data_IF_066451818102
#
_entry.id   IF_066451818102
#
_cell.length_a   1.000
_cell.length_b   1.000
_cell.length_c   1.000
_cell.angle_alpha   90.00
_cell.angle_beta   90.00
_cell.angle_gamma   90.00
#
_symmetry.space_group_name_H-M   'P 1'
#
loop_
_entity.id
_entity.type
_entity.pdbx_description
1 polymer ?
#
# COMPACT_ATOMS: atom_id res chain seq x y z
N UNK A 1 23.85 -31.08 -33.37
CA UNK A 1 22.34 -32.03 -32.42
C UNK A 1 23.13 -31.10 -31.32
N UNK A 2 21.83 -30.45 -30.82
CA UNK A 2 22.91 -29.88 -29.55
C UNK A 2 21.71 -28.88 -29.18
N UNK A 3 21.47 -28.87 -27.76
CA UNK A 3 20.81 -28.18 -26.56
C UNK A 3 19.31 -27.65 -26.39
N UNK A 4 18.41 -28.94 -26.93
CA UNK A 4 17.10 -28.52 -26.84
C UNK A 4 17.00 -28.92 -25.07
N UNK A 5 17.51 -29.56 -24.71
CA UNK A 5 16.87 -30.01 -23.31
C UNK A 5 17.30 -29.14 -22.05
N UNK A 6 18.62 -27.93 -21.94
CA UNK A 6 18.87 -27.17 -21.03
C UNK A 6 17.86 -26.01 -20.88
N UNK A 7 17.36 -25.38 -21.78
CA UNK A 7 16.73 -24.14 -21.26
C UNK A 7 14.84 -24.77 -20.86
N UNK A 8 14.67 -25.44 -20.74
CA UNK A 8 13.21 -26.33 -20.21
C UNK A 8 13.83 -26.17 -18.67
N UNK A 9 14.71 -26.55 -18.34
CA UNK A 9 14.74 -26.88 -16.67
C UNK A 9 15.22 -25.32 -15.92
N UNK A 10 15.31 -24.63 -16.73
CA UNK A 10 16.27 -23.15 -16.64
C UNK A 10 14.98 -22.24 -16.22
N UNK A 11 14.30 -22.06 -17.05
CA UNK A 11 12.85 -21.29 -17.26
C UNK A 11 11.63 -21.66 -16.04
N UNK A 12 12.06 -23.14 -15.79
CA UNK A 12 10.92 -23.63 -14.38
C UNK A 12 11.87 -22.92 -13.12
N UNK A 13 12.92 -22.75 -13.07
CA UNK A 13 13.60 -22.45 -12.07
C UNK A 13 13.34 -21.18 -11.58
N UNK A 14 13.08 -19.86 -12.64
CA UNK A 14 12.79 -18.46 -12.05
C UNK A 14 11.33 -18.23 -12.16
N UNK A 15 10.22 -19.20 -12.20
CA UNK A 15 8.90 -18.96 -11.83
C UNK A 15 8.64 -19.05 -10.26
N UNK A 16 9.59 -19.48 -9.62
CA UNK A 16 9.44 -19.33 -7.94
C UNK A 16 9.74 -18.54 -7.32
N UNK A 17 8.83 -17.55 -8.09
CA UNK A 17 8.09 -16.08 -7.40
C UNK A 17 7.56 -16.26 -6.24
N UNK A 18 7.95 -16.84 -5.45
CA UNK A 18 7.33 -16.89 -3.63
C UNK A 18 5.72 -17.25 -3.65
N UNK A 19 5.35 -18.20 -4.61
CA UNK A 19 4.12 -18.22 -4.20
C UNK A 19 3.62 -19.58 -3.55
N UNK A 20 3.18 -18.95 -2.96
CA UNK A 20 2.07 -20.02 -1.65
C UNK A 20 1.79 -21.47 -2.03
N UNK A 21 1.69 -21.59 -3.33
CA UNK A 21 1.37 -23.04 -3.99
C UNK A 21 3.07 -23.70 -4.02
N UNK A 22 4.01 -23.63 -3.73
CA UNK A 22 5.18 -24.07 -3.77
C UNK A 22 5.32 -24.61 -1.88
N UNK A 23 4.65 -24.22 -1.12
CA UNK A 23 4.74 -24.79 -0.09
C UNK A 23 3.64 -25.94 0.11
N UNK A 24 2.63 -25.36 -0.38
CA UNK A 24 1.72 -26.46 -0.45
C UNK A 24 2.02 -27.64 -1.24
N UNK A 25 2.77 -27.68 -2.55
CA UNK A 25 3.38 -29.31 -2.85
C UNK A 25 4.82 -29.41 -2.38
N UNK A 26 5.22 -28.57 -1.85
CA UNK A 26 6.43 -29.53 -0.55
C UNK A 26 5.67 -30.34 0.06
N UNK A 27 4.98 -30.26 1.06
CA UNK A 27 4.09 -30.73 2.13
C UNK A 27 3.27 -31.91 1.56
N UNK A 28 2.56 -31.47 0.40
CA UNK A 28 2.11 -32.93 -0.55
C UNK A 28 3.16 -34.05 -0.56
N UNK A 29 4.19 -33.54 -1.00
CA UNK A 29 5.07 -34.91 -1.68
C UNK A 29 6.42 -34.91 -0.39
N UNK A 30 6.38 -34.49 0.56
CA UNK A 30 6.93 -34.61 2.04
C UNK A 30 6.19 -35.31 2.89
N UNK A 31 5.54 -36.37 3.11
CA UNK A 31 5.28 -36.73 4.23
C UNK A 31 5.51 -37.55 5.16
N UNK A 32 7.12 -37.39 5.40
CA UNK A 32 7.97 -37.83 6.31
C UNK A 32 8.29 -35.68 7.22
N UNK A 33 7.91 -34.93 6.41
CA UNK A 33 8.54 -33.82 7.14
C UNK A 33 7.10 -33.40 7.97
N UNK A 34 6.71 -34.34 8.88
CA UNK A 34 5.91 -34.66 10.42
C UNK A 34 7.06 -33.53 11.33
N UNK A 35 6.21 -32.55 11.15
CA UNK A 35 6.96 -31.52 12.06
C UNK A 35 6.50 -32.51 13.26
N UNK A 36 8.04 -32.79 14.38
CA UNK A 36 7.86 -33.94 15.25
C UNK A 36 6.58 -33.43 16.14
N UNK A 37 5.84 -34.50 17.09
CA UNK A 37 4.51 -34.26 17.56
C UNK A 37 5.27 -33.56 19.03
N UNK A 38 6.69 -33.54 18.96
CA UNK A 38 7.81 -32.68 20.54
C UNK A 38 7.36 -31.08 20.20
N UNK A 39 7.74 -31.07 18.35
CA UNK A 39 7.80 -29.05 18.21
C UNK A 39 6.72 -28.75 18.64
N UNK A 40 5.27 -29.24 17.98
CA UNK A 40 3.97 -29.04 18.03
C UNK A 40 4.26 -28.52 19.56
N UNK A 41 3.89 -29.91 20.82
CA UNK A 41 3.90 -29.50 22.12
C UNK A 41 4.65 -28.13 22.39
N UNK A 42 6.15 -28.19 22.22
CA UNK A 42 6.83 -27.02 22.40
C UNK A 42 5.95 -25.91 22.21
N UNK A 43 5.66 -25.19 20.88
CA UNK A 43 5.17 -24.57 20.22
C UNK A 43 3.50 -23.90 21.05
N UNK A 44 3.14 -25.04 21.20
CA UNK A 44 1.93 -25.08 22.23
C UNK A 44 1.66 -24.43 23.50
N UNK A 45 3.03 -25.01 24.00
CA UNK A 45 3.63 -24.50 25.40
C UNK A 45 3.86 -23.23 25.95
N UNK A 46 4.75 -22.42 24.72
CA UNK A 46 5.11 -21.34 24.25
C UNK A 46 3.84 -20.42 24.15
N UNK A 47 3.47 -20.56 23.26
CA UNK A 47 2.06 -20.15 22.88
C UNK A 47 0.93 -19.31 24.05
N UNK A 48 0.37 -20.94 25.26
CA UNK A 48 -0.02 -21.16 26.43
C UNK A 48 0.44 -19.86 27.06
N UNK A 49 1.94 -19.89 27.07
CA UNK A 49 2.69 -19.03 28.25
C UNK A 49 2.94 -17.58 27.94
N UNK A 50 3.19 -17.59 26.75
CA UNK A 50 2.91 -16.30 26.19
C UNK A 50 1.64 -15.44 26.30
N UNK A 51 0.44 -16.44 25.59
CA UNK A 51 -1.29 -15.64 25.56
C UNK A 51 -1.61 -15.80 26.89
N UNK A 52 -1.50 -16.41 28.05
CA UNK A 52 -1.71 -16.52 29.17
C UNK A 52 -1.63 -14.94 30.04
N UNK A 53 -0.37 -14.24 30.10
CA UNK A 53 -0.42 -13.22 30.42
C UNK A 53 -1.09 -11.88 29.85
N UNK A 54 -0.83 -12.06 28.60
CA UNK A 54 -1.70 -11.07 27.36
C UNK A 54 -3.21 -11.19 27.69
N UNK A 55 -4.05 -12.55 27.66
CA UNK A 55 -5.12 -12.63 28.15
C UNK A 55 -5.76 -12.06 29.57
N UNK A 56 -4.92 -12.53 30.34
CA UNK A 56 -5.10 -12.36 31.84
C UNK A 56 -5.59 -10.52 31.80
N UNK A 57 -4.70 -9.66 31.28
CA UNK A 57 -4.65 -8.22 30.97
C UNK A 57 -5.72 -7.68 30.26
N UNK A 58 -5.78 -8.42 29.18
CA UNK A 58 -7.28 -7.65 28.68
C UNK A 58 -8.31 -8.13 28.97
N UNK A 59 -8.26 -8.96 29.97
CA UNK A 59 -9.99 -9.56 30.78
C UNK A 59 -9.55 -8.74 32.05
N UNK A 60 -8.27 -7.92 32.63
CA UNK A 60 -8.57 -7.27 33.34
C UNK A 60 -9.24 -6.06 33.20
N UNK A 61 -8.43 -5.56 31.82
CA UNK A 61 -9.27 -4.31 31.56
C UNK A 61 -10.92 -4.40 30.85
N UNK A 62 -11.20 -5.38 31.17
CA UNK A 62 -12.68 -5.78 30.54
C UNK A 62 -13.47 -5.91 32.12
N UNK A 63 -13.17 -5.41 33.15
CA UNK A 63 -13.97 -5.17 34.16
C UNK A 63 -14.62 -4.42 34.31
N UNK A 64 -15.91 -4.26 34.79
CA UNK A 64 -16.60 -3.09 35.59
C UNK A 64 -15.71 -1.57 35.97
N UNK A 65 -16.07 -0.78 35.43
CA UNK A 65 -15.44 0.49 36.12
C UNK A 65 -14.21 0.82 35.81
N UNK A 66 -12.91 -0.05 35.06
CA UNK A 66 -11.92 -0.11 34.59
C UNK A 66 -11.42 0.83 33.58
N UNK A 67 -12.76 0.79 32.54
CA UNK A 67 -12.36 1.70 31.35
C UNK A 67 -13.85 2.46 31.36
N UNK A 68 -13.73 3.34 31.50
CA UNK A 68 -15.54 4.09 31.72
C UNK A 68 -15.81 3.98 29.96
N UNK A 69 -15.08 4.35 29.20
CA UNK A 69 -15.54 4.28 27.71
C UNK A 69 -16.37 2.67 27.35
N UNK A 70 -15.89 1.72 28.21
CA UNK A 70 -16.87 0.05 27.75
C UNK A 70 -17.51 0.20 28.91
N UNK A 71 -18.00 1.01 29.72
CA UNK A 71 -19.56 0.81 31.03
C UNK A 71 -20.60 0.95 30.17
N UNK A 72 -20.76 0.88 29.15
CA UNK A 72 -21.75 0.27 28.61
C UNK A 72 -22.24 -0.69 27.39
N UNK A 73 -20.70 -1.07 27.39
CA UNK A 73 -20.56 -1.98 26.24
C UNK A 73 -21.03 -3.35 26.82
N UNK A 74 -21.42 -4.82 25.94
CA UNK A 74 -21.59 -5.49 26.19
C UNK A 74 -20.53 -6.70 26.14
N UNK A 75 -19.17 -6.11 26.37
CA UNK A 75 -17.94 -7.08 26.05
C UNK A 75 -17.52 -6.50 27.80
N UNK A 76 -18.26 -6.51 28.45
CA UNK A 76 -18.15 -6.35 29.95
C UNK A 76 -18.36 -7.78 30.76
N UNK A 77 -17.04 -8.73 31.03
CA UNK A 77 -17.38 -10.12 31.31
C UNK A 77 -16.90 -9.54 32.85
N UNK A 78 -16.51 -8.93 33.47
CA UNK A 78 -16.62 -9.08 35.06
C UNK A 78 -17.45 -7.80 35.56
N UNK A 79 -17.74 -7.91 37.21
CA UNK A 79 -18.15 -7.04 37.85
C UNK A 79 -17.10 -6.36 38.85
N UNK A 80 -17.12 -5.23 38.95
CA UNK A 80 -15.69 -4.51 40.23
C UNK A 80 -16.16 -4.87 41.49
N UNK A 81 -16.64 -6.10 41.86
CA UNK A 81 -17.08 -6.90 43.02
C UNK A 81 -16.07 -8.42 42.78
N UNK A 82 -15.72 -8.70 41.99
CA UNK A 82 -15.02 -10.36 41.34
C UNK A 82 -13.61 -10.20 41.74
N UNK A 83 -13.10 -11.31 42.22
CA UNK A 83 -12.21 -11.26 43.10
C UNK A 83 -11.27 -11.91 41.82
N UNK A 84 -9.91 -11.29 42.44
CA UNK A 84 -8.71 -11.50 41.34
C UNK A 84 -8.81 -13.23 40.92
N UNK A 85 -8.94 -13.80 41.57
CA UNK A 85 -9.08 -15.14 41.17
C UNK A 85 -10.07 -15.87 40.72
N UNK A 86 -11.19 -15.16 40.21
CA UNK A 86 -11.98 -15.52 38.69
C UNK A 86 -11.49 -15.03 37.86
N UNK A 87 -11.19 -13.83 37.63
CA UNK A 87 -10.12 -13.23 36.60
C UNK A 87 -8.70 -14.46 35.87
N UNK A 88 -7.98 -14.91 37.08
CA UNK A 88 -6.71 -16.14 36.73
C UNK A 88 -7.59 -17.03 35.71
N UNK A 89 -8.89 -17.35 36.72
CA UNK A 89 -9.46 -18.64 36.68
C UNK A 89 -9.75 -18.70 34.93
N UNK A 90 -10.74 -18.09 34.86
CA UNK A 90 -10.84 -17.58 33.48
C UNK A 90 -10.18 -17.25 32.64
N UNK A 91 -8.94 -17.00 32.43
CA UNK A 91 -7.80 -16.12 31.80
C UNK A 91 -7.36 -17.75 31.21
N UNK A 92 -7.28 -18.68 32.58
CA UNK A 92 -6.48 -19.86 32.31
C UNK A 92 -7.45 -20.84 31.75
N UNK A 93 -8.37 -20.72 31.51
CA UNK A 93 -9.81 -21.92 30.61
C UNK A 93 -9.91 -20.98 29.68
N UNK A 94 -9.70 -19.88 29.14
CA UNK A 94 -9.93 -18.89 27.74
C UNK A 94 -9.00 -19.28 26.85
N UNK A 95 -7.44 -19.05 27.78
CA UNK A 95 -5.94 -19.34 27.03
C UNK A 95 -6.04 -21.16 26.81
N UNK A 96 -6.09 -22.01 27.22
CA UNK A 96 -6.09 -23.58 27.45
C UNK A 96 -7.26 -23.64 25.89
N UNK A 97 -8.51 -23.42 25.88
CA UNK A 97 -9.62 -23.37 24.47
C UNK A 97 -8.99 -22.75 23.57
N UNK A 98 -8.22 -21.55 23.77
CA UNK A 98 -7.93 -21.35 22.32
C UNK A 98 -6.71 -22.01 21.85
N UNK A 99 -5.69 -22.13 22.98
CA UNK A 99 -4.45 -23.26 22.61
C UNK A 99 -5.12 -24.42 21.64
N UNK A 100 -6.19 -25.10 22.14
CA UNK A 100 -6.62 -26.12 21.62
C UNK A 100 -7.42 -25.91 20.53
N UNK A 101 -8.01 -24.48 19.95
CA UNK A 101 -8.65 -24.87 18.72
C UNK A 101 -7.61 -24.05 17.92
N UNK A 102 -6.51 -23.24 18.00
CA UNK A 102 -5.33 -22.89 17.57
C UNK A 102 -4.41 -24.20 16.84
N UNK A 103 -4.08 -25.06 17.74
CA UNK A 103 -3.38 -26.08 17.41
C UNK A 103 -4.68 -27.33 16.51
N UNK A 104 -5.69 -27.53 16.81
CA UNK A 104 -6.46 -28.30 15.93
C UNK A 104 -6.34 -27.71 14.60
N UNK A 105 -6.58 -26.57 14.60
CA UNK A 105 -6.53 -25.23 13.24
C UNK A 105 -5.51 -25.82 12.62
N UNK A 106 -4.24 -25.68 13.03
CA UNK A 106 -2.99 -26.36 12.78
C UNK A 106 -2.92 -27.48 11.91
N UNK A 107 -3.39 -28.45 13.01
CA UNK A 107 -3.56 -29.53 12.48
C UNK A 107 -4.43 -30.35 11.34
N UNK A 108 -5.64 -29.56 11.20
CA UNK A 108 -6.26 -29.44 10.02
C UNK A 108 -6.35 -28.99 8.45
N UNK A 109 -5.27 -28.31 8.85
CA UNK A 109 -4.31 -27.47 7.71
C UNK A 109 -3.75 -28.95 6.71
N UNK A 110 -2.88 -29.21 8.04
CA UNK A 110 -2.15 -30.84 7.57
C UNK A 110 -2.59 -31.71 7.05
N UNK A 111 -4.42 -32.17 6.81
CA UNK A 111 -4.78 -32.83 6.60
C UNK A 111 -4.71 -33.46 4.95
N UNK A 112 -4.45 -32.72 3.99
CA UNK A 112 -4.04 -32.54 3.19
C UNK A 112 -5.86 -32.44 1.93
N UNK A 113 -6.69 -32.57 2.77
CA UNK A 113 -8.31 -32.44 1.95
C UNK A 113 -8.71 -31.01 1.71
N UNK A 114 -8.20 -30.25 1.12
CA UNK A 114 -8.66 -28.44 1.38
C UNK A 114 -8.35 -28.37 0.00
N UNK A 115 -9.30 -27.68 -0.25
CA UNK A 115 -9.28 -26.74 -1.73
C UNK A 115 -8.12 -25.32 -1.70
N UNK A 116 -7.51 -24.76 -2.83
CA UNK A 116 -6.87 -23.76 -2.17
C UNK A 116 -7.24 -22.69 -1.61
N UNK A 117 -8.45 -22.04 -1.80
CA UNK A 117 -9.30 -21.08 -1.26
C UNK A 117 -9.54 -21.35 -0.01
N UNK A 118 -9.97 -22.72 0.69
CA UNK A 118 -10.35 -23.13 1.80
C UNK A 118 -8.70 -22.64 2.78
N UNK A 119 -7.93 -23.49 1.98
CA UNK A 119 -6.26 -23.59 2.89
C UNK A 119 -6.45 -21.91 3.18
N UNK A 120 -6.34 -21.44 2.22
CA UNK A 120 -5.90 -19.79 2.61
C UNK A 120 -6.85 -18.93 3.85
N UNK A 121 -8.08 -19.02 3.71
CA UNK A 121 -9.14 -19.01 4.52
C UNK A 121 -8.79 -19.00 6.16
N UNK A 122 -8.35 -20.80 5.85
CA UNK A 122 -8.22 -21.43 7.61
C UNK A 122 -6.94 -21.08 8.02
N UNK A 123 -5.96 -20.72 6.93
CA UNK A 123 -4.29 -20.13 7.84
C UNK A 123 -5.22 -18.63 7.91
N UNK A 124 -5.46 -17.43 6.88
CA UNK A 124 -5.89 -16.62 7.84
C UNK A 124 -7.01 -16.49 8.95
N UNK A 125 -8.01 -17.18 9.33
CA UNK A 125 -8.72 -17.56 10.72
C UNK A 125 -7.80 -18.52 11.62
N UNK A 126 -6.35 -19.02 11.35
CA UNK A 126 -5.49 -19.92 12.75
C UNK A 126 -4.33 -18.42 12.70
N UNK A 127 -4.51 -17.70 11.77
CA UNK A 127 -3.43 -16.49 11.98
C UNK A 127 -3.85 -15.40 12.93
N UNK A 128 -5.03 -14.92 12.81
CA UNK A 128 -6.20 -13.92 13.38
C UNK A 128 -5.90 -14.39 15.09
N UNK A 129 -6.51 -16.01 15.03
CA UNK A 129 -6.58 -16.32 16.45
C UNK A 129 -5.63 -16.45 17.18
N UNK A 130 -4.62 -16.75 16.25
CA UNK A 130 -2.63 -16.97 17.27
C UNK A 130 -2.77 -15.48 17.49
N UNK A 131 -3.25 -14.57 17.09
CA UNK A 131 -2.29 -12.75 17.25
C UNK A 131 -3.42 -12.71 18.48
N UNK A 132 -4.84 -13.49 18.46
CA UNK A 132 -6.01 -12.56 18.90
C UNK A 132 -5.31 -12.34 20.63
N UNK A 133 -4.65 -12.71 21.56
CA UNK A 133 -4.09 -12.32 22.96
C UNK A 133 -3.73 -11.23 22.57
N UNK A 134 -2.87 -10.78 21.70
CA UNK A 134 -1.94 -9.85 21.34
C UNK A 134 -2.44 -8.79 20.94
N UNK A 135 -3.91 -8.73 19.89
CA UNK A 135 -4.36 -7.65 19.94
C UNK A 135 -5.60 -7.33 20.40
N UNK A 136 -6.13 -8.13 21.12
CA UNK A 136 -7.10 -7.86 22.58
C UNK A 136 -6.19 -6.56 23.07
N UNK A 137 -4.85 -7.25 23.91
CA UNK A 137 -4.22 -6.88 25.04
C UNK A 137 -4.17 -5.17 24.32
N UNK A 138 -3.09 -5.13 23.16
CA UNK A 138 -2.86 -4.44 22.66
C UNK A 138 -4.17 -3.23 22.17
N UNK A 139 -5.32 -3.07 22.04
CA UNK A 139 -6.61 -2.78 22.10
C UNK A 139 -6.69 -2.19 23.15
N UNK A 140 -7.28 -3.02 24.09
CA UNK A 140 -7.69 -2.87 25.72
C UNK A 140 -6.87 -2.01 26.32
N UNK A 141 -5.34 -1.83 26.30
CA UNK A 141 -4.60 -1.80 26.97
C UNK A 141 -4.60 0.20 26.87
N UNK A 142 -4.43 0.45 25.16
CA UNK A 142 -4.59 1.57 24.81
C UNK A 142 -5.43 2.41 25.11
N UNK A 143 -6.93 1.75 25.37
CA UNK A 143 -8.06 1.96 26.23
C UNK A 143 -7.98 2.50 27.34
N UNK A 144 -7.32 1.45 27.91
CA UNK A 144 -6.93 2.23 29.56
C UNK A 144 -6.12 3.19 29.88
N UNK A 145 -5.24 3.09 28.75
CA UNK A 145 -3.78 4.11 28.74
C UNK A 145 -4.47 5.97 28.48
N UNK A 146 -5.63 5.42 27.71
CA UNK A 146 -6.11 7.14 26.68
C UNK A 146 -6.86 7.43 27.95
N UNK A 147 -7.47 6.52 28.65
CA UNK A 147 -8.28 7.16 29.91
C UNK A 147 -7.67 7.51 30.99
N UNK A 148 -6.23 7.16 31.32
CA UNK A 148 -5.45 6.54 32.94
C UNK A 148 -4.46 7.68 32.90
N UNK A 149 -3.75 8.12 31.53
CA UNK A 149 -2.25 8.56 31.51
C UNK A 149 -2.39 9.66 30.39
N UNK A 150 -2.82 10.90 30.85
CA UNK A 150 -2.28 12.27 29.94
C UNK A 150 -1.72 12.42 29.09
N UNK A 151 -0.75 11.93 29.41
CA UNK A 151 0.47 11.50 28.29
C UNK A 151 0.46 10.95 27.02
N UNK A 152 -0.66 10.11 26.67
CA UNK A 152 -0.27 9.38 25.52
C UNK A 152 -1.81 10.66 24.99
N UNK A 153 -1.35 11.27 23.81
CA UNK A 153 -2.85 12.05 23.01
C UNK A 153 -2.85 11.25 22.05
N UNK A 154 -3.98 10.56 21.78
CA UNK A 154 -4.43 10.36 20.04
C UNK A 154 -5.28 10.93 19.77
N UNK A 155 -5.50 12.36 19.41
CA UNK A 155 -5.71 13.15 18.90
C UNK A 155 -5.67 13.87 17.60
N UNK A 156 -6.77 14.25 16.62
CA UNK A 156 -5.93 15.00 15.35
C UNK A 156 -5.89 16.75 16.10
N UNK A 157 -5.98 16.88 17.15
CA UNK A 157 -6.31 19.10 17.60
C UNK A 157 -5.06 19.27 17.27
N UNK A 158 -3.84 18.74 17.05
CA UNK A 158 -2.41 18.95 16.87
C UNK A 158 -2.31 19.36 15.12
N UNK A 159 -3.17 19.27 14.51
CA UNK A 159 -3.11 19.48 13.03
C UNK A 159 -3.91 20.56 12.63
N UNK A 160 -4.35 21.42 13.85
CA UNK A 160 -5.21 22.64 13.88
C UNK A 160 -4.07 23.66 14.38
N UNK A 161 -3.10 23.14 15.00
CA UNK A 161 -2.16 24.07 15.52
C UNK A 161 -0.98 24.67 13.99
N UNK A 162 -0.25 25.95 14.79
CA UNK A 162 0.78 26.53 13.33
C UNK A 162 1.21 25.19 13.00
N UNK A 163 1.59 25.87 11.87
CA UNK A 163 3.07 24.68 11.41
C UNK A 163 4.39 25.07 11.65
N UNK A 164 4.26 26.58 11.82
CA UNK A 164 5.62 27.26 12.73
C UNK A 164 6.83 27.58 11.29
N UNK A 165 6.86 27.01 10.20
CA UNK A 165 7.65 27.31 8.85
C UNK A 165 6.66 27.21 7.42
N UNK A 166 7.63 27.51 6.66
CA UNK A 166 6.95 28.09 5.36
C UNK A 166 7.62 27.36 4.44
N UNK A 167 6.86 27.01 3.15
CA UNK A 167 7.59 25.84 2.13
C UNK A 167 7.91 26.78 0.85
N UNK A 168 9.43 26.35 0.65
CA UNK A 168 10.14 27.02 -0.54
C UNK A 168 9.40 27.21 -1.78
N UNK A 169 7.58 26.54 -2.50
CA UNK A 169 7.05 26.22 -3.26
C UNK A 169 5.91 26.42 -2.59
N UNK A 170 5.18 27.45 -2.54
CA UNK A 170 3.60 28.06 -2.14
C UNK A 170 3.24 27.60 -3.13
N UNK A 171 3.28 27.26 -4.59
CA UNK A 171 1.94 27.39 -5.65
C UNK A 171 0.77 25.97 -5.22
N UNK A 172 0.06 25.76 -5.16
CA UNK A 172 -0.94 26.69 -6.12
C UNK A 172 -2.02 27.57 -4.75
N UNK A 173 -1.16 27.55 -3.73
CA UNK A 173 -1.76 28.04 -2.64
C UNK A 173 -0.79 28.72 -1.58
N UNK A 174 -0.91 30.14 -1.10
CA UNK A 174 -0.14 30.65 -0.79
C UNK A 174 -0.20 30.44 1.13
N UNK A 175 1.47 30.01 1.61
CA UNK A 175 0.98 29.43 2.82
C UNK A 175 1.45 30.55 3.50
N UNK A 176 1.03 31.13 4.80
CA UNK A 176 1.53 31.85 6.14
C UNK A 176 2.18 31.19 7.17
N UNK A 177 3.17 31.54 8.00
CA UNK A 177 3.61 30.92 9.52
C UNK A 177 2.63 30.58 10.12
N UNK A 178 1.35 31.25 10.14
CA UNK A 178 0.15 31.00 11.05
C UNK A 178 -0.53 30.12 10.57
N UNK A 179 -0.43 29.26 9.41
CA UNK A 179 -1.25 28.74 9.01
C UNK A 179 -1.18 27.30 9.61
N UNK A 180 -2.53 26.52 9.57
CA UNK A 180 -2.62 25.20 10.15
C UNK A 180 -2.03 24.25 9.74
N UNK A 181 -1.64 23.66 10.32
CA UNK A 181 -0.66 22.19 10.01
C UNK A 181 -1.59 20.87 8.15
N UNK A 182 -3.08 21.54 8.26
CA UNK A 182 -3.85 21.19 7.78
C UNK A 182 -3.61 21.63 6.32
N UNK A 183 -3.67 22.87 6.15
CA UNK A 183 -2.83 23.65 4.94
C UNK A 183 -1.54 23.38 5.00
N UNK A 184 -0.45 23.22 5.23
CA UNK A 184 0.30 22.76 5.02
C UNK A 184 0.95 21.37 4.14
N UNK A 185 0.03 20.66 5.14
CA UNK A 185 -0.07 19.11 4.10
C UNK A 185 -1.11 19.24 2.92
N UNK A 186 -2.11 20.14 2.70
CA UNK A 186 -2.49 20.15 1.62
C UNK A 186 -1.89 20.81 0.35
N UNK A 187 -0.96 21.60 0.42
CA UNK A 187 -0.09 22.74 -0.41
C UNK A 187 1.39 21.16 -0.47
N UNK A 188 1.56 20.58 0.50
CA UNK A 188 2.52 19.71 0.49
C UNK A 188 2.09 18.49 -0.64
N UNK A 189 1.34 18.44 -0.75
CA UNK A 189 0.33 17.50 -1.71
C UNK A 189 0.17 17.51 -2.90
N UNK A 190 -0.19 18.62 -3.07
CA UNK A 190 0.04 19.59 -4.61
C UNK A 190 1.01 19.39 -5.43
N UNK A 191 2.31 19.63 -4.52
CA UNK A 191 3.34 19.55 -5.13
C UNK A 191 4.00 18.51 -4.96
N UNK A 192 3.64 17.66 -4.64
CA UNK A 192 4.37 16.13 -4.55
C UNK A 192 3.26 15.94 -5.92
N UNK A 193 1.96 15.92 -6.05
CA UNK A 193 1.11 15.59 -7.50
C UNK A 193 2.06 16.14 -8.64
N UNK A 194 2.25 17.35 -8.69
CA UNK A 194 2.91 18.01 -9.47
C UNK A 194 4.27 17.25 -10.07
N UNK A 195 5.35 17.55 -9.14
CA UNK A 195 6.76 16.83 -9.33
C UNK A 195 6.44 15.42 -9.73
N UNK A 196 5.39 14.48 -9.66
CA UNK A 196 5.17 13.41 -10.34
C UNK A 196 4.64 13.25 -11.76
N UNK A 197 4.02 13.79 -11.91
CA UNK A 197 3.72 14.34 -13.13
C UNK A 197 4.56 14.63 -13.79
N UNK A 198 5.31 15.91 -13.51
CA UNK A 198 6.40 16.13 -14.44
C UNK A 198 7.32 15.43 -14.58
N UNK A 199 7.75 14.72 -13.51
CA UNK A 199 8.84 13.45 -13.65
C UNK A 199 7.92 12.04 -14.80
N UNK A 200 6.95 12.21 -14.63
CA UNK A 200 6.39 10.70 -15.38
C UNK A 200 6.04 11.45 -16.74
N UNK A 201 6.03 12.53 -17.08
CA UNK A 201 6.06 13.41 -18.60
C UNK A 201 7.59 13.04 -19.17
N UNK A 202 8.39 13.25 -18.20
CA UNK A 202 10.07 13.69 -18.50
C UNK A 202 10.76 12.31 -18.62
N UNK A 203 10.19 11.87 -17.53
CA UNK A 203 10.69 9.96 -17.17
C UNK A 203 10.14 9.23 -18.82
N UNK A 204 9.14 9.40 -19.43
CA UNK A 204 8.84 8.88 -20.71
C UNK A 204 9.37 9.49 -21.77
N UNK A 205 9.54 10.62 -21.84
CA UNK A 205 10.71 11.01 -23.09
C UNK A 205 11.64 10.56 -22.90
N UNK A 206 12.43 10.57 -21.99
CA UNK A 206 13.88 9.90 -21.80
C UNK A 206 14.05 9.02 -21.68
N UNK A 207 12.96 7.98 -21.38
CA UNK A 207 13.11 7.05 -21.51
C UNK A 207 12.10 6.24 -22.69
N UNK A 208 12.21 6.79 -23.72
CA UNK A 208 11.29 6.55 -25.10
C UNK A 208 12.40 6.75 -25.73
N UNK A 209 13.47 7.95 -25.72
CA UNK A 209 14.58 8.40 -26.58
C UNK A 209 15.62 7.41 -26.12
N UNK A 210 16.08 7.12 -25.03
CA UNK A 210 16.81 6.38 -24.63
C UNK A 210 16.55 4.64 -25.00
N UNK A 211 15.57 4.42 -24.64
CA UNK A 211 14.87 3.05 -25.19
C UNK A 211 15.66 2.72 -26.71
N UNK A 212 14.84 3.67 -27.81
CA UNK A 212 14.96 3.46 -29.03
C UNK A 212 16.48 3.52 -29.36
N UNK A 213 17.05 4.55 -28.63
CA UNK A 213 18.72 4.57 -29.24
C UNK A 213 19.27 3.57 -28.67
N UNK A 214 18.84 2.61 -27.99
CA UNK A 214 19.32 1.31 -27.14
C UNK A 214 19.33 0.08 -28.84
N UNK A 215 18.01 -0.12 -29.00
CA UNK A 215 17.47 -0.80 -30.18
C UNK A 215 18.47 -0.38 -31.20
N UNK A 216 19.32 0.88 -31.64
CA UNK A 216 19.62 0.86 -32.83
C UNK A 216 21.27 -0.06 -33.50
N UNK A 217 20.94 0.01 -34.63
CA UNK A 217 21.79 -0.64 -35.13
C UNK A 217 23.32 -0.14 -34.77
N UNK A 218 23.76 1.25 -34.77
CA UNK A 218 24.67 1.95 -34.84
C UNK A 218 25.26 1.87 -33.31
N UNK A 219 26.15 0.54 -32.92
CA UNK A 219 27.22 0.39 -32.16
C UNK A 219 27.12 1.71 -30.93
N UNK A 220 27.70 2.69 -31.67
CA UNK A 220 28.56 3.82 -30.71
C UNK A 220 26.77 4.24 -30.16
N UNK A 221 26.26 4.49 -30.38
CA UNK A 221 24.61 5.17 -29.65
C UNK A 221 24.09 4.00 -29.30
N UNK A 222 24.10 3.06 -29.38
CA UNK A 222 23.50 1.08 -28.54
C UNK A 222 24.39 1.78 -27.46
N UNK A 223 26.06 1.44 -27.63
CA UNK A 223 26.24 1.28 -26.39
C UNK A 223 26.54 2.94 -25.35
N UNK A 224 26.66 3.82 -25.81
CA UNK A 224 26.24 4.92 -24.88
C UNK A 224 24.88 4.91 -23.77
N UNK A 225 23.72 4.78 -24.77
CA UNK A 225 22.78 4.29 -24.04
C UNK A 225 22.83 3.34 -23.00
N UNK A 226 23.48 1.98 -23.33
CA UNK A 226 23.46 1.24 -22.45
C UNK A 226 24.32 2.00 -21.24
N UNK A 227 25.40 2.12 -21.67
CA UNK A 227 26.27 2.95 -20.60
C UNK A 227 25.56 3.87 -19.53
N UNK A 228 24.74 4.29 -20.14
CA UNK A 228 23.96 5.76 -19.39
C UNK A 228 22.80 4.66 -18.55
N UNK A 229 22.74 4.47 -18.78
CA UNK A 229 21.51 3.11 -17.85
C UNK A 229 21.80 2.06 -17.24
N UNK A 230 22.86 1.85 -17.21
CA UNK A 230 23.73 0.97 -16.30
C UNK A 230 24.66 1.88 -15.11
N UNK A 231 25.09 2.96 -15.29
CA UNK A 231 25.54 3.98 -14.50
C UNK A 231 24.54 4.26 -13.95
N UNK A 232 23.37 5.05 -14.27
CA UNK A 232 22.11 5.32 -13.10
C UNK A 232 21.36 3.83 -12.75
N UNK A 233 21.46 2.86 -13.06
CA UNK A 233 20.98 1.84 -12.24
C UNK A 233 21.32 1.61 -10.92
N UNK A 234 22.31 1.72 -11.51
CA UNK A 234 23.99 0.51 -10.41
C UNK A 234 24.27 1.93 -9.11
N UNK A 235 23.92 3.14 -9.41
CA UNK A 235 24.25 4.27 -8.53
C UNK A 235 23.29 4.11 -7.07
N UNK A 236 23.45 4.11 -5.84
CA UNK A 236 22.77 4.71 -4.93
C UNK A 236 22.30 5.63 -5.09
N UNK A 237 20.45 5.97 -4.58
CA UNK A 237 19.68 7.01 -5.05
C UNK A 237 20.40 8.34 -4.44
N UNK A 238 20.39 7.81 -3.19
CA UNK A 238 21.36 8.88 -2.43
C UNK A 238 22.41 9.67 -3.13
N UNK A 239 23.45 8.72 -3.78
CA UNK A 239 24.71 9.70 -3.84
C UNK A 239 24.11 10.15 -5.31
N UNK A 240 23.32 10.26 -6.25
CA UNK A 240 22.54 10.87 -6.76
C UNK A 240 21.93 12.31 -6.38
N UNK A 241 21.04 12.11 -5.49
CA UNK A 241 20.65 13.72 -4.70
C UNK A 241 21.52 14.22 -4.43
N UNK A 242 22.21 13.51 -3.66
CA UNK A 242 23.45 14.42 -2.94
C UNK A 242 24.80 15.33 -4.31
N UNK A 243 24.47 14.68 -5.26
CA UNK A 243 25.60 15.47 -6.48
C UNK A 243 24.18 16.16 -7.09
N UNK A 244 23.36 16.05 -7.47
CA UNK A 244 22.44 17.13 -7.95
C UNK A 244 22.17 18.30 -6.89
N UNK A 245 22.52 18.15 -5.26
CA UNK A 245 21.83 18.93 -4.79
C UNK A 245 23.18 19.64 -4.63
N UNK A 246 24.40 18.99 -4.47
CA UNK A 246 25.69 19.94 -4.09
C UNK A 246 26.09 20.75 -5.30
N UNK A 247 26.72 19.63 -6.41
CA UNK A 247 27.65 19.99 -7.36
C UNK A 247 26.50 20.52 -8.69
N UNK A 248 25.72 19.93 -8.98
CA UNK A 248 24.63 21.06 -9.87
C UNK A 248 23.63 21.87 -9.60
N UNK A 249 23.46 22.02 -8.12
CA UNK A 249 21.92 22.81 -7.81
C UNK A 249 23.46 24.39 -6.78
N UNK A 250 23.86 23.48 -6.02
CA UNK A 250 25.00 24.57 -5.01
C UNK A 250 25.96 25.14 -5.79
N UNK A 251 26.71 24.19 -6.68
CA UNK A 251 27.88 24.85 -7.05
C UNK A 251 28.07 26.04 -8.75
N UNK A 252 27.39 25.37 -9.24
CA UNK A 252 26.78 25.46 -10.57
C UNK A 252 25.96 26.71 -11.07
N UNK A 253 25.34 27.14 -9.97
CA UNK A 253 23.30 27.88 -10.26
C UNK A 253 23.71 28.89 -9.57
N UNK A 254 23.59 30.67 -10.14
CA UNK A 254 23.30 31.53 -9.19
C UNK A 254 22.65 31.45 -7.92
N UNK A 255 22.94 31.95 -6.96
CA UNK A 255 21.68 32.42 -5.59
C UNK A 255 20.65 32.35 -5.70
N UNK A 256 19.37 32.25 -5.48
CA UNK A 256 18.61 32.95 -5.73
C UNK A 256 18.09 34.91 -5.92
N UNK A 257 18.95 34.94 -5.39
CA UNK A 257 18.68 36.48 -5.25
C UNK A 257 19.44 37.24 -5.95
N UNK A 258 20.35 36.84 -7.25
CA UNK A 258 20.98 37.13 -8.20
C UNK A 258 19.93 36.86 -9.56
N UNK A 259 19.27 36.37 -9.96
CA UNK A 259 19.23 35.72 -10.93
C UNK A 259 17.39 36.64 -11.17
N UNK A 260 17.35 37.75 -11.04
CA UNK A 260 16.82 38.78 -11.30
C UNK A 260 16.77 39.40 -12.37
N UNK A 261 18.43 39.34 -12.98
CA UNK A 261 18.95 40.02 -14.55
C UNK A 261 19.37 39.11 -15.23
N UNK A 262 19.07 37.68 -14.62
CA UNK A 262 19.54 36.66 -15.96
C UNK A 262 18.27 35.90 -16.04
N UNK A 263 17.96 36.41 -16.96
CA UNK A 263 16.27 35.54 -17.99
C UNK A 263 16.58 34.64 -19.13
N UNK A 264 16.59 33.29 -19.20
CA UNK A 264 16.13 32.52 -20.25
C UNK A 264 15.28 33.10 -21.19
N UNK A 265 15.13 33.37 -21.55
CA UNK A 265 13.58 33.95 -22.46
C UNK A 265 13.07 34.42 -22.16
N UNK A 266 13.20 35.63 -20.63
CA UNK A 266 12.21 36.07 -19.94
C UNK A 266 10.94 35.22 -18.91
N UNK A 267 10.98 34.02 -19.57
CA UNK A 267 9.79 33.56 -18.85
C UNK A 267 10.30 32.40 -17.99
N UNK A 268 11.63 31.88 -17.85
CA UNK A 268 12.26 30.62 -17.13
C UNK A 268 13.28 31.17 -16.32
N UNK A 269 12.98 31.01 -15.00
CA UNK A 269 14.31 31.62 -14.03
C UNK A 269 15.02 30.53 -13.24
N UNK A 270 16.43 30.25 -13.54
CA UNK A 270 16.92 28.77 -12.96
C UNK A 270 18.04 29.55 -12.08
N UNK A 271 17.55 28.67 -10.32
CA UNK A 271 18.29 29.05 -9.01
C UNK A 271 19.12 27.88 -8.34
N UNK A 272 19.59 28.23 -7.64
CA UNK A 272 20.09 26.99 -6.92
C UNK A 272 19.21 26.53 -6.25
N UNK A 273 18.25 27.04 -5.91
CA UNK A 273 16.91 26.57 -5.27
C UNK A 273 15.62 25.64 -6.40
N UNK A 274 16.12 25.78 -7.55
CA UNK A 274 15.61 25.12 -8.78
C UNK A 274 14.89 25.91 -9.54
N UNK A 275 14.29 25.66 -10.57
CA UNK A 275 13.62 26.10 -11.53
C UNK A 275 12.15 26.64 -11.24
N UNK A 276 11.60 28.11 -11.39
CA UNK A 276 10.83 29.10 -11.27
C UNK A 276 10.27 29.17 -12.66
N UNK A 277 9.32 29.11 -12.62
CA UNK A 277 8.42 29.40 -14.40
C UNK A 277 7.54 30.36 -13.88
N UNK A 278 7.22 30.93 -15.12
CA UNK A 278 6.21 32.33 -14.53
C UNK A 278 4.73 31.66 -13.56
N UNK A 279 4.20 32.41 -12.85
CA UNK A 279 3.30 32.14 -11.96
C UNK A 279 2.01 31.55 -12.67
N UNK A 280 1.35 30.66 -13.11
CA UNK A 280 0.45 30.19 -14.02
C UNK A 280 -0.64 30.22 -12.66
N UNK A 281 -1.40 31.55 -12.33
CA UNK A 281 -2.49 31.42 -11.12
C UNK A 281 -3.40 30.70 -11.90
N UNK A 282 -3.93 29.81 -10.84
CA UNK A 282 -5.41 29.33 -11.40
C UNK A 282 -6.33 29.64 -10.95
N UNK A 283 -6.90 31.17 -11.83
CA UNK A 283 -7.72 31.70 -11.43
C UNK A 283 -9.01 31.20 -10.72
N UNK A 284 -9.86 30.27 -11.28
CA UNK A 284 -10.87 29.46 -10.66
C UNK A 284 -10.53 28.03 -10.80
N UNK A 285 -10.35 27.54 -9.65
CA UNK A 285 -10.21 25.75 -9.29
C UNK A 285 -11.43 25.18 -9.91
N UNK A 286 -12.84 25.54 -9.88
CA UNK A 286 -13.61 25.29 -10.32
C UNK A 286 -13.56 24.86 -11.90
N UNK A 287 -13.59 26.05 -12.73
CA UNK A 287 -12.99 25.77 -13.77
C UNK A 287 -12.07 24.55 -14.26
N UNK A 288 -11.16 25.20 -13.23
CA UNK A 288 -9.94 24.14 -14.49
C UNK A 288 -10.21 22.92 -13.77
N UNK A 289 -10.53 22.33 -12.94
CA UNK A 289 -11.67 21.00 -12.51
C UNK A 289 -12.55 20.04 -13.92
N UNK A 290 -13.22 21.48 -13.62
CA UNK A 290 -14.01 21.06 -14.98
C UNK A 290 -13.33 20.75 -16.54
N UNK A 291 -12.28 21.87 -16.83
CA UNK A 291 -11.26 21.65 -17.91
C UNK A 291 -10.48 20.16 -18.01
N UNK A 292 -10.36 19.49 -16.75
CA UNK A 292 -9.94 18.58 -16.59
C UNK A 292 -10.97 17.43 -16.79
N UNK A 293 -12.13 17.07 -16.64
CA UNK A 293 -13.26 16.49 -16.47
C UNK A 293 -13.97 16.76 -17.82
N UNK A 294 -13.76 17.65 -18.13
CA UNK A 294 -14.26 17.50 -20.05
C UNK A 294 -13.16 16.84 -20.78
N UNK A 295 -11.80 17.05 -20.53
CA UNK A 295 -10.61 16.17 -21.12
C UNK A 295 -11.06 14.57 -21.28
N UNK A 296 -11.08 14.32 -19.38
CA UNK A 296 -11.33 12.78 -19.43
C UNK A 296 -12.42 12.69 -20.24
N UNK A 297 -13.88 13.04 -19.93
CA UNK A 297 -15.04 12.76 -21.07
C UNK A 297 -14.96 12.53 -22.15
N UNK A 298 -14.09 13.55 -22.82
CA UNK A 298 -13.61 13.88 -24.20
C UNK A 298 -12.86 12.40 -24.77
N UNK A 299 -11.79 12.21 -23.51
CA UNK A 299 -11.45 10.91 -23.61
C UNK A 299 -12.07 9.34 -23.83
N UNK A 300 -12.82 9.23 -22.41
CA UNK A 300 -14.03 8.29 -22.92
C UNK A 300 -14.80 8.37 -24.04
N UNK A 301 -15.23 9.48 -24.64
CA UNK A 301 -15.75 9.75 -25.93
C UNK A 301 -15.18 9.35 -26.88
N UNK A 302 -13.97 9.55 -27.15
CA UNK A 302 -12.87 8.98 -28.19
C UNK A 302 -13.23 7.80 -28.37
N UNK A 303 -12.11 7.22 -26.68
CA UNK A 303 -12.34 5.73 -26.35
C UNK A 303 -13.72 4.87 -26.55
N UNK A 304 -15.07 5.38 -26.60
CA UNK A 304 -16.07 4.66 -27.00
C UNK A 304 -16.40 5.13 -28.69
N UNK A 305 -16.45 6.25 -29.05
CA UNK A 305 -16.47 6.10 -30.51
C UNK A 305 -15.52 5.61 -31.78
N UNK A 306 -14.57 4.88 -31.64
CA UNK A 306 -13.95 4.34 -31.68
C UNK A 306 -14.06 2.67 -31.76
N UNK A 307 -15.00 2.54 -30.96
CA UNK A 307 -15.14 0.70 -30.63
C UNK A 307 -15.42 0.19 -31.70
N UNK A 308 -15.21 -0.75 -32.01
CA UNK A 308 -15.79 -1.54 -32.97
C UNK A 308 -16.54 -2.05 -32.20
N UNK A 309 -17.61 -3.02 -32.46
CA UNK A 309 -18.88 -3.40 -31.78
C UNK A 309 -18.32 -5.34 -32.32
N UNK A 310 -18.03 -6.00 -31.30
CA UNK A 310 -17.60 -7.49 -31.91
C UNK A 310 -19.16 -8.12 -31.30
N UNK A 311 -19.76 -8.18 -32.67
CA UNK A 311 -21.10 -9.03 -32.52
C UNK A 311 -21.45 -10.20 -31.88
N UNK A 312 -20.30 -10.86 -32.13
CA UNK A 312 -20.12 -12.64 -31.99
C UNK A 312 -19.12 -12.90 -30.56
N UNK A 313 -19.37 -12.90 -29.21
CA UNK A 313 -18.55 -13.32 -28.26
C UNK A 313 -18.66 -14.59 -27.64
N UNK A 314 -19.47 -15.50 -28.84
CA UNK A 314 -19.86 -16.58 -28.05
C UNK A 314 -20.09 -16.75 -26.62
N UNK A 315 -21.00 -15.94 -26.27
CA UNK A 315 -21.51 -16.08 -24.48
C UNK A 315 -22.65 -16.17 -24.62
N UNK A 316 -23.47 -17.61 -24.65
CA UNK A 316 -25.03 -17.39 -24.42
C UNK A 316 -25.37 -17.29 -22.91
N UNK A 317 -26.74 -16.78 -22.72
CA UNK A 317 -27.31 -15.76 -21.90
C UNK A 317 -27.89 -16.75 -20.87
N UNK A 318 -28.17 -18.52 -21.56
CA UNK A 318 -28.11 -19.34 -21.29
C UNK A 318 -27.03 -20.36 -20.47
N UNK A 319 -25.72 -19.75 -21.00
CA UNK A 319 -24.88 -20.62 -19.87
C UNK A 319 -24.89 -20.17 -18.19
N UNK A 320 -24.44 -21.31 -17.46
CA UNK A 320 -24.63 -21.04 -16.08
C UNK A 320 -23.32 -20.14 -16.25
N UNK A 321 -23.32 -19.23 -14.56
CA UNK A 321 -22.34 -18.42 -14.36
C UNK A 321 -22.12 -17.42 -15.29
N UNK A 322 -23.13 -17.28 -16.35
CA UNK A 322 -23.55 -15.83 -16.57
C UNK A 322 -22.84 -14.73 -16.22
N UNK A 323 -23.75 -14.17 -15.63
CA UNK A 323 -23.31 -13.27 -14.91
C UNK A 323 -22.68 -12.97 -13.93
N UNK A 324 -21.28 -14.02 -13.43
CA UNK A 324 -19.87 -13.78 -13.14
C UNK A 324 -18.75 -13.37 -14.68
N UNK A 325 -19.11 -13.89 -16.05
CA UNK A 325 -18.35 -13.35 -17.02
C UNK A 325 -18.68 -12.30 -17.59
N UNK A 326 -19.89 -12.09 -17.04
CA UNK A 326 -20.49 -10.49 -18.07
C UNK A 326 -21.40 -9.84 -16.43
N UNK A 327 -20.85 -9.39 -15.34
CA UNK A 327 -21.49 -8.61 -14.34
C UNK A 327 -22.82 -7.32 -14.92
N UNK A 328 -21.90 -7.15 -16.16
CA UNK A 328 -23.02 -5.55 -16.54
C UNK A 328 -23.65 -6.17 -18.13
N UNK A 329 -23.65 -7.33 -18.42
CA UNK A 329 -24.59 -7.69 -19.42
C UNK A 329 -25.81 -6.50 -19.54
N UNK A 330 -26.61 -6.64 -18.27
CA UNK A 330 -27.94 -5.65 -18.27
C UNK A 330 -28.04 -4.51 -18.77
N UNK A 331 -26.39 -3.37 -19.23
CA UNK A 331 -26.28 -2.19 -19.15
C UNK A 331 -26.20 -2.35 -21.06
N UNK A 332 -25.85 -3.45 -21.42
CA UNK A 332 -25.62 -4.06 -23.04
C UNK A 332 -24.52 -3.65 -23.36
N UNK A 333 -24.36 -3.99 -24.69
CA UNK A 333 -22.55 -4.41 -24.76
C UNK A 333 -22.11 -3.44 -25.35
N UNK A 334 -22.44 -2.68 -25.89
CA UNK A 334 -21.99 -0.67 -25.74
C UNK A 334 -21.88 -0.15 -24.14
N UNK A 335 -22.33 -0.21 -23.36
CA UNK A 335 -22.11 0.57 -21.46
C UNK A 335 -21.72 -0.46 -20.63
N UNK A 336 -21.03 -1.57 -20.88
CA UNK A 336 -20.56 -2.38 -19.80
C UNK A 336 -19.43 -2.91 -19.91
N UNK A 337 -18.66 -2.32 -20.54
CA UNK A 337 -16.97 -1.90 -20.89
C UNK A 337 -16.62 0.17 -20.15
N UNK A 338 -17.65 0.45 -20.38
CA UNK A 338 -17.71 1.89 -19.71
C UNK A 338 -17.94 1.75 -18.28
N UNK A 339 -19.06 0.76 -17.72
CA UNK A 339 -18.69 0.69 -15.90
C UNK A 339 -17.67 0.40 -15.79
N UNK A 340 -17.40 -1.15 -16.53
CA UNK A 340 -15.93 -1.50 -15.56
C UNK A 340 -14.70 -0.85 -15.88
N UNK A 341 -14.83 0.42 -17.08
CA UNK A 341 -13.42 1.42 -16.64
C UNK A 341 -13.62 2.80 -16.43
N UNK A 342 -14.95 3.29 -15.74
CA UNK A 342 -15.58 3.61 -14.73
C UNK A 342 -14.86 3.61 -13.25
N UNK A 343 -15.39 2.56 -12.91
CA UNK A 343 -15.12 1.33 -11.61
C UNK A 343 -13.31 1.30 -11.71
N UNK A 344 -12.73 1.18 -12.30
CA UNK A 344 -11.25 0.88 -12.60
C UNK A 344 -10.51 2.51 -12.24
N UNK A 345 -11.40 3.33 -12.90
CA UNK A 345 -10.31 4.77 -13.15
C UNK A 345 -10.87 5.53 -11.87
N UNK A 346 -11.93 5.11 -11.14
CA UNK A 346 -11.99 5.90 -9.63
C UNK A 346 -11.36 4.65 -8.27
N UNK A 347 -10.64 3.45 -8.82
CA UNK A 347 -10.16 2.33 -8.12
C UNK A 347 -8.59 3.08 -8.16
N UNK A 348 -8.19 4.12 -9.26
CA UNK A 348 -6.92 4.33 -9.05
C UNK A 348 -6.78 5.78 -8.77
#
# INVERSE_FOLDING_TARGET
MSSEGATTEVEEAEQGKYSPVVYFNYFRNNPRAVVSPLLYLVAAWAYYTLSKKFLYNSLLNLTAGRIERLSDSPFILFEATETIEVIEATSLNFTAALCIILFYGIYSLGKGNLTQRQYDIRLQAVAILGAFPFISFSILHILYLLENDESWYFDLFFMEEMAGFTLSNQWPFETILQDTRWQFYRVGLFNAIRVVLLSIAGCTILGIVIGVSRLSRNRMLSGLAESYVEFFRNMPLVVQLFFLYTVVLGANLPPFKEIQDNSFFDWIFISNRGVVVPETEIVDMTLFLLGIGFLLAARIYIRFSERVLIDDDGIEPTQPFYFLKRPFAPFGKRFEPILVDIIFSASV
#
